data_IF_458526510487
#
_entry.id   IF_458526510487
#
_cell.length_a   1.000
_cell.length_b   1.000
_cell.length_c   1.000
_cell.angle_alpha   90.00
_cell.angle_beta   90.00
_cell.angle_gamma   90.00
#
_symmetry.space_group_name_H-M   'P 1'
#
loop_
_entity.id
_entity.type
_entity.pdbx_description
1 polymer ?
#
# COMPACT_ATOMS: atom_id res chain seq x y z
N UNK A 1 -2.38 5.72 24.43
CA UNK A 1 -0.47 5.54 25.05
C UNK A 1 0.22 5.06 24.50
N UNK A 2 1.16 4.82 25.24
CA UNK A 2 2.52 4.52 24.77
C UNK A 2 2.76 3.32 25.59
N UNK A 3 3.79 1.77 24.98
CA UNK A 3 4.00 0.93 25.87
C UNK A 3 5.16 0.73 25.32
N UNK A 4 6.13 0.48 25.86
CA UNK A 4 7.24 -0.40 25.31
C UNK A 4 7.15 -1.98 24.28
N UNK A 5 7.77 -1.60 23.58
CA UNK A 5 7.88 -2.33 22.40
C UNK A 5 7.01 -1.69 21.06
N UNK A 6 5.93 -0.58 21.16
CA UNK A 6 5.19 -0.18 20.13
C UNK A 6 6.34 0.43 19.37
N UNK A 7 6.09 -0.06 17.83
CA UNK A 7 6.23 1.05 16.80
C UNK A 7 5.47 2.20 16.58
N UNK A 8 6.20 3.07 16.67
CA UNK A 8 6.04 4.81 16.33
C UNK A 8 6.72 5.72 15.29
N UNK A 9 5.87 6.40 14.93
CA UNK A 9 6.59 7.87 14.10
C UNK A 9 6.25 8.86 15.28
N UNK A 10 7.05 9.32 15.41
CA UNK A 10 7.01 10.97 16.17
C UNK A 10 7.51 12.32 14.90
N UNK A 11 7.24 12.87 14.22
CA UNK A 11 8.21 13.78 13.03
C UNK A 11 8.60 13.18 12.29
N UNK A 12 9.68 12.84 12.02
CA UNK A 12 10.51 11.95 10.65
C UNK A 12 11.13 10.90 11.37
N UNK A 13 10.55 10.68 12.87
CA UNK A 13 11.53 9.72 13.37
C UNK A 13 10.56 8.50 13.63
N UNK A 14 11.21 7.18 13.00
CA UNK A 14 10.51 5.98 13.31
C UNK A 14 11.21 4.85 14.16
N UNK A 15 10.68 4.30 14.78
CA UNK A 15 11.37 2.83 15.27
C UNK A 15 10.13 2.62 16.25
N UNK A 16 11.01 1.21 17.16
CA UNK A 16 10.45 0.74 18.87
C UNK A 16 10.79 1.72 20.03
N UNK A 17 9.85 1.77 20.62
CA UNK A 17 10.08 2.32 21.76
C UNK A 17 10.81 1.12 23.00
N UNK A 18 11.84 1.47 23.22
CA UNK A 18 12.69 0.54 23.90
C UNK A 18 12.59 0.87 25.59
N UNK A 19 12.51 1.89 26.25
CA UNK A 19 12.49 2.94 27.47
C UNK A 19 11.13 3.91 27.18
N UNK A 20 10.75 4.32 28.41
CA UNK A 20 10.17 4.90 28.73
C UNK A 20 10.35 5.97 29.70
N UNK A 21 10.90 7.34 29.86
CA UNK A 21 10.82 7.80 31.04
C UNK A 21 9.82 9.25 31.43
N UNK A 22 9.97 9.85 32.77
CA UNK A 22 8.96 10.66 33.10
C UNK A 22 8.95 12.00 31.83
N UNK A 23 10.20 11.94 31.66
CA UNK A 23 10.24 13.07 30.40
C UNK A 23 11.01 12.71 29.27
N UNK A 24 11.02 12.34 28.70
CA UNK A 24 11.26 11.43 27.02
C UNK A 24 10.99 10.08 27.15
N UNK A 25 11.34 10.09 26.04
CA UNK A 25 11.35 8.30 25.71
C UNK A 25 12.13 7.99 24.51
N UNK A 26 12.97 6.33 24.26
CA UNK A 26 14.21 6.06 23.93
C UNK A 26 13.55 5.62 22.83
N UNK A 27 13.57 5.90 21.44
CA UNK A 27 13.49 5.41 20.44
C UNK A 27 14.52 4.41 19.55
N UNK A 28 14.53 2.87 19.53
CA UNK A 28 15.19 2.72 18.37
C UNK A 28 14.68 2.38 17.43
N UNK A 29 15.63 2.99 15.87
CA UNK A 29 15.54 3.39 14.69
C UNK A 29 15.65 1.44 14.33
N UNK A 30 15.04 1.79 13.13
CA UNK A 30 15.94 0.48 11.89
C UNK A 30 17.14 0.21 11.28
N UNK A 31 18.14 1.48 11.60
CA UNK A 31 19.41 1.51 11.44
C UNK A 31 20.53 0.95 13.02
N UNK A 32 19.04 0.47 14.10
CA UNK A 32 20.15 -0.13 15.07
C UNK A 32 20.79 1.52 16.04
N UNK A 33 20.10 2.86 15.88
CA UNK A 33 20.32 3.76 16.24
C UNK A 33 19.51 3.86 17.45
N UNK A 34 19.99 4.21 18.94
CA UNK A 34 18.93 5.18 19.64
C UNK A 34 18.78 6.49 19.92
N UNK A 35 17.25 6.45 19.43
CA UNK A 35 17.45 8.10 19.77
C UNK A 35 16.48 8.36 20.74
N UNK A 36 16.62 9.51 21.83
CA UNK A 36 15.99 9.96 22.80
C UNK A 36 15.02 11.51 22.45
N UNK A 37 13.56 11.23 22.77
CA UNK A 37 12.68 12.40 22.33
C UNK A 37 12.07 12.87 23.91
N UNK A 38 12.43 14.32 24.29
CA UNK A 38 12.12 15.22 24.87
C UNK A 38 10.07 14.88 24.92
N UNK A 39 9.41 15.03 25.74
CA UNK A 39 8.35 15.09 26.33
C UNK A 39 7.87 16.25 25.23
N UNK A 40 7.94 17.51 25.33
CA UNK A 40 8.02 18.56 24.84
C UNK A 40 8.15 18.83 22.96
N UNK A 41 8.92 17.88 22.66
CA UNK A 41 8.50 17.52 20.97
C UNK A 41 7.18 16.69 20.84
N UNK A 42 7.26 16.14 21.69
CA UNK A 42 5.88 14.87 21.54
C UNK A 42 5.21 15.61 21.49
N UNK A 43 4.69 16.46 22.02
CA UNK A 43 3.16 17.36 22.59
C UNK A 43 3.33 18.40 21.35
N UNK A 44 4.44 18.49 20.41
CA UNK A 44 4.41 19.51 19.46
C UNK A 44 4.10 18.62 17.43
N UNK A 45 4.34 17.31 18.06
CA UNK A 45 4.06 16.57 16.48
C UNK A 45 3.46 15.35 16.43
N UNK A 46 2.98 15.45 15.32
CA UNK A 46 1.77 14.43 14.83
C UNK A 46 2.58 12.80 15.57
N UNK A 47 1.77 12.46 16.14
CA UNK A 47 2.31 10.37 16.18
C UNK A 47 1.44 9.70 15.76
N UNK A 48 2.30 9.12 15.44
CA UNK A 48 1.75 8.35 14.71
C UNK A 48 2.10 6.57 15.85
N UNK A 49 1.07 5.93 16.15
CA UNK A 49 1.62 4.77 16.95
C UNK A 49 1.02 3.39 16.30
N UNK A 50 2.15 2.75 15.40
CA UNK A 50 1.46 1.63 14.74
C UNK A 50 0.95 0.17 15.21
N UNK A 51 1.03 0.24 16.55
CA UNK A 51 0.59 -0.96 17.68
C UNK A 51 -1.12 -0.55 17.76
N UNK A 52 -2.00 0.57 17.18
CA UNK A 52 -2.89 0.51 16.79
C UNK A 52 -3.79 0.24 16.08
N UNK A 53 -2.91 0.16 14.63
CA UNK A 53 -3.19 -0.73 13.45
C UNK A 53 -4.13 -2.08 13.82
N UNK A 54 -5.43 -1.90 13.11
CA UNK A 54 -6.15 -2.86 13.04
C UNK A 54 -6.46 -3.48 11.42
N UNK A 55 -6.01 -2.45 10.51
CA UNK A 55 -6.14 -2.97 9.49
C UNK A 55 -5.18 -2.51 8.36
N UNK A 56 -4.76 -2.87 7.09
CA UNK A 56 -3.94 -2.43 6.25
C UNK A 56 -4.35 -1.77 4.93
N UNK A 57 -4.01 -1.01 4.21
CA UNK A 57 -4.61 -0.26 3.45
C UNK A 57 -3.80 -1.01 2.03
N UNK A 58 -4.76 -1.38 0.94
CA UNK A 58 -3.81 -1.54 -0.32
C UNK A 58 -4.34 -1.48 -1.28
N UNK A 59 -3.62 -0.42 -2.11
CA UNK A 59 -3.88 0.49 -3.21
C UNK A 59 -2.70 0.18 -4.28
N UNK A 60 -3.63 -0.26 -5.60
CA UNK A 60 -3.37 -0.65 -6.80
C UNK A 60 -3.94 0.66 -7.97
N UNK A 61 -2.86 0.78 -8.94
CA UNK A 61 -2.98 1.40 -10.14
C UNK A 61 -2.29 0.80 -10.97
N UNK A 62 -3.69 0.17 -11.75
CA UNK A 62 -3.32 -0.47 -13.66
C UNK A 62 -4.03 0.89 -14.70
N UNK A 63 -2.74 0.75 -15.74
CA UNK A 63 -2.79 1.80 -16.60
C UNK A 63 -3.12 1.04 -17.70
N UNK A 64 -3.81 0.73 -18.54
CA UNK A 64 -4.22 -0.16 -19.96
C UNK A 64 -4.17 1.01 -20.91
N UNK A 65 -3.61 0.17 -22.02
CA UNK A 65 -3.82 1.13 -23.48
C UNK A 65 -5.10 1.42 -23.65
N UNK A 66 -4.98 2.63 -24.57
CA UNK A 66 -5.80 4.11 -24.77
C UNK A 66 -6.94 3.21 -25.49
N UNK A 67 -6.14 2.00 -26.42
CA UNK A 67 -6.77 1.07 -27.69
C UNK A 67 -8.07 -0.06 -26.97
N UNK A 68 -7.74 -0.20 -25.18
CA UNK A 68 -9.00 -1.02 -24.95
C UNK A 68 -10.16 -0.38 -24.71
N UNK A 69 -11.03 -1.71 -25.19
CA UNK A 69 -12.57 -1.38 -25.17
C UNK A 69 -13.34 -1.10 -23.51
N UNK A 70 -14.23 -0.59 -23.52
CA UNK A 70 -14.79 -0.37 -22.30
C UNK A 70 -15.91 -2.12 -21.87
N UNK A 71 -15.75 -2.40 -23.15
CA UNK A 71 -16.39 -3.91 -22.72
C UNK A 71 -15.38 -4.79 -22.17
N UNK A 72 -14.12 -4.70 -22.62
CA UNK A 72 -12.86 -5.11 -22.12
C UNK A 72 -12.45 -5.03 -20.63
N UNK A 73 -12.27 -3.55 -20.67
CA UNK A 73 -12.04 -2.72 -19.14
C UNK A 73 -12.98 -3.27 -18.21
N UNK A 74 -14.30 -3.31 -18.58
CA UNK A 74 -15.22 -3.80 -17.34
C UNK A 74 -15.43 -5.24 -16.76
N UNK A 75 -14.89 -6.04 -17.98
CA UNK A 75 -14.75 -7.54 -17.92
C UNK A 75 -13.88 -7.74 -16.67
N UNK A 76 -12.32 -6.92 -17.25
CA UNK A 76 -11.48 -6.92 -16.31
C UNK A 76 -11.74 -6.51 -14.90
N UNK A 77 -12.43 -5.42 -14.72
CA UNK A 77 -12.95 -4.70 -13.33
C UNK A 77 -13.93 -5.85 -12.81
N UNK A 78 -14.69 -6.61 -13.40
CA UNK A 78 -15.68 -7.64 -12.56
C UNK A 78 -14.60 -8.72 -12.63
N UNK A 79 -13.52 -9.25 -13.16
CA UNK A 79 -12.66 -10.43 -12.70
C UNK A 79 -11.81 -10.00 -11.71
N UNK A 80 -11.50 -8.90 -11.53
CA UNK A 80 -10.56 -8.32 -10.42
C UNK A 80 -11.50 -8.22 -9.03
N UNK A 81 -12.56 -8.12 -9.30
CA UNK A 81 -13.53 -7.86 -8.36
C UNK A 81 -13.67 -9.35 -7.80
N UNK A 82 -13.97 -10.57 -8.54
CA UNK A 82 -14.32 -11.93 -7.90
C UNK A 82 -12.96 -12.25 -7.59
N UNK A 83 -11.98 -12.22 -8.16
CA UNK A 83 -10.22 -12.43 -7.33
C UNK A 83 -10.49 -12.32 -6.21
N UNK A 84 -10.94 -10.55 -5.69
CA UNK A 84 -10.68 -10.24 -4.68
C UNK A 84 -11.97 -10.55 -3.47
N UNK A 85 -13.19 -10.78 -3.96
CA UNK A 85 -14.05 -11.00 -3.13
C UNK A 85 -13.49 -12.57 -2.82
N UNK A 86 -13.09 -13.63 -3.45
CA UNK A 86 -12.46 -14.93 -3.13
C UNK A 86 -11.58 -15.22 -1.80
N UNK A 87 -10.67 -13.53 -1.94
CA UNK A 87 -9.63 -13.86 -0.96
C UNK A 87 -10.20 -13.42 0.65
N UNK A 88 -9.51 -14.84 1.72
CA UNK A 88 -10.34 -14.48 3.09
C UNK A 88 -9.29 -13.55 3.93
N UNK A 89 -8.39 -13.06 3.39
CA UNK A 89 -8.11 -12.20 4.01
C UNK A 89 -8.19 -10.42 3.55
N UNK A 90 -9.22 -10.57 2.43
CA UNK A 90 -9.77 -9.33 2.09
C UNK A 90 -10.97 -8.44 2.96
N UNK A 91 -10.81 -7.52 3.37
CA UNK A 91 -12.41 -7.47 4.10
C UNK A 91 -13.29 -6.25 2.55
N UNK A 92 -14.20 -7.58 2.59
CA UNK A 92 -15.25 -7.43 0.98
C UNK A 92 -15.76 -5.99 0.84
N UNK A 93 -15.82 -5.53 2.51
CA UNK A 93 -17.08 -4.30 1.98
C UNK A 93 -16.19 -3.11 1.94
N UNK A 94 -15.02 -3.02 1.64
CA UNK A 94 -14.13 -2.10 1.42
C UNK A 94 -13.26 -2.20 0.10
N UNK A 95 -13.88 -2.90 -0.30
CA UNK A 95 -13.34 -3.48 -1.78
C UNK A 95 -13.52 -1.82 -2.83
N UNK A 96 -12.64 -1.30 -3.16
CA UNK A 96 -13.54 -0.48 -4.43
C UNK A 96 -12.57 -0.39 -5.88
N UNK A 97 -13.16 -0.29 -6.78
CA UNK A 97 -12.87 -0.85 -8.44
C UNK A 97 -12.89 0.53 -9.17
N UNK A 98 -12.74 1.60 -9.74
CA UNK A 98 -13.07 2.59 -10.26
C UNK A 98 -11.79 3.08 -11.83
N UNK A 99 -12.31 3.01 -13.01
CA UNK A 99 -11.70 3.66 -13.96
C UNK A 99 -11.59 5.32 -13.47
N UNK A 100 -10.76 5.97 -12.72
CA UNK A 100 -10.44 7.14 -12.58
C UNK A 100 -10.37 8.19 -13.50
N UNK A 101 -9.64 7.79 -14.18
CA UNK A 101 -8.92 8.75 -15.44
C UNK A 101 -8.97 7.90 -16.79
N UNK A 102 -9.06 8.95 -17.90
CA UNK A 102 -8.57 8.54 -19.15
C UNK A 102 -8.02 9.76 -19.84
N UNK A 103 -6.63 9.46 -19.31
CA UNK A 103 -5.59 10.17 -19.63
C UNK A 103 -4.54 10.38 -20.96
N UNK A 104 -3.82 11.36 -21.22
CA UNK A 104 -3.26 11.35 -22.64
C UNK A 104 -2.71 9.98 -22.98
N UNK A 105 -2.19 8.97 -21.96
CA UNK A 105 -1.27 7.93 -22.16
C UNK A 105 -1.66 6.09 -21.98
N UNK A 106 -2.83 6.63 -21.15
CA UNK A 106 -3.23 5.57 -20.46
C UNK A 106 -4.96 5.64 -20.09
N UNK A 107 -5.43 4.45 -19.99
CA UNK A 107 -7.00 4.52 -18.89
C UNK A 107 -6.28 4.29 -17.39
N UNK A 108 -6.92 4.30 -16.66
CA UNK A 108 -6.15 4.48 -14.82
C UNK A 108 -7.09 3.55 -14.39
N UNK A 109 -7.14 2.34 -13.87
CA UNK A 109 -7.82 2.20 -13.02
C UNK A 109 -7.48 1.76 -11.83
N UNK A 110 -8.12 2.30 -10.81
CA UNK A 110 -7.61 2.25 -9.38
C UNK A 110 -8.17 1.19 -8.56
N UNK A 111 -7.44 0.40 -7.52
CA UNK A 111 -8.56 -0.61 -6.82
C UNK A 111 -7.58 -0.52 -5.42
N UNK A 112 -8.64 -0.18 -4.48
CA UNK A 112 -8.21 0.12 -3.39
C UNK A 112 -8.79 -1.16 -2.21
N UNK A 113 -8.48 -1.44 -1.45
CA UNK A 113 -8.88 -2.79 -0.05
C UNK A 113 -8.33 -2.39 1.04
N UNK A 114 -8.98 -2.80 2.20
CA UNK A 114 -8.44 -3.17 3.14
C UNK A 114 -8.20 -4.48 3.64
N UNK A 115 -7.24 -5.39 4.53
CA UNK A 115 -6.89 -6.46 4.86
C UNK A 115 -6.74 -6.64 6.11
N UNK A 116 -7.26 -7.22 7.09
CA UNK A 116 -6.89 -7.35 8.15
C UNK A 116 -5.57 -8.30 8.87
N UNK A 117 -4.68 -8.58 7.99
CA UNK A 117 -3.35 -8.83 8.15
C UNK A 117 -2.56 -7.38 8.62
N UNK A 118 -2.22 -8.02 10.14
CA UNK A 118 -1.67 -6.68 11.14
C UNK A 118 0.33 -6.73 10.76
N UNK A 119 0.07 -8.34 10.92
CA UNK A 119 1.66 -8.49 10.94
C UNK A 119 2.61 -7.98 9.57
N UNK A 120 3.28 -7.36 9.59
CA UNK A 120 3.68 -6.58 8.58
C UNK A 120 4.41 -7.55 7.45
N UNK A 121 5.30 -8.25 7.77
CA UNK A 121 5.93 -9.81 7.17
C UNK A 121 4.80 -10.81 6.03
N UNK A 122 3.83 -10.79 6.83
CA UNK A 122 2.38 -11.52 6.11
C UNK A 122 1.79 -10.89 5.54
N UNK A 123 2.04 -9.61 5.50
CA UNK A 123 1.21 -8.43 4.73
C UNK A 123 2.30 -8.02 3.62
N UNK A 124 3.31 -8.37 3.18
CA UNK A 124 4.34 -7.94 2.51
C UNK A 124 4.15 -9.72 1.43
N UNK A 125 4.19 -10.88 2.18
CA UNK A 125 3.66 -12.10 1.61
C UNK A 125 2.12 -11.99 0.78
N UNK A 126 1.42 -11.70 1.60
CA UNK A 126 -0.13 -11.28 0.75
C UNK A 126 -0.20 -10.21 -0.61
N UNK A 127 0.47 -9.32 0.22
CA UNK A 127 0.92 -8.09 -1.01
C UNK A 127 1.42 -8.99 -2.35
N UNK A 128 2.29 -9.77 -2.63
CA UNK A 128 3.12 -10.54 -3.03
C UNK A 128 2.14 -11.34 -4.17
N UNK A 129 1.49 -12.40 -3.17
CA UNK A 129 0.24 -13.27 -3.55
C UNK A 129 -0.65 -12.33 -4.68
N UNK A 130 -1.18 -11.61 -3.94
CA UNK A 130 -2.00 -10.52 -4.85
C UNK A 130 -1.65 -9.97 -6.09
N UNK A 131 -0.51 -9.46 -5.83
CA UNK A 131 0.24 -8.89 -7.28
C UNK A 131 0.30 -9.86 -8.37
N UNK A 132 0.85 -11.32 -7.65
CA UNK A 132 1.17 -12.23 -8.88
C UNK A 132 -0.26 -12.74 -9.26
N UNK A 133 -1.10 -12.88 -8.66
CA UNK A 133 -2.99 -13.08 -9.09
C UNK A 133 -3.21 -11.98 -10.28
N UNK A 134 -2.92 -11.28 -9.94
CA UNK A 134 -3.30 -10.15 -10.98
C UNK A 134 -2.74 -9.78 -12.02
N UNK A 135 -1.20 -10.43 -11.90
CA UNK A 135 -0.66 -10.65 -12.98
C UNK A 135 -0.78 -11.29 -13.78
N UNK A 136 -0.72 -12.57 -13.23
CA UNK A 136 -2.15 -14.00 -14.38
C UNK A 136 -3.12 -13.79 -14.74
N UNK A 137 -3.99 -12.79 -14.10
CA UNK A 137 -5.34 -12.78 -14.60
C UNK A 137 -4.90 -11.63 -16.10
N UNK A 138 -3.73 -10.44 -15.98
CA UNK A 138 -3.99 -9.85 -16.86
C UNK A 138 -3.27 -10.59 -18.31
N UNK A 139 -2.01 -11.76 -18.33
CA UNK A 139 -1.94 -12.41 -19.01
C UNK A 139 -2.85 -13.38 -19.86
N UNK A 140 -3.62 -14.00 -18.70
CA UNK A 140 -4.91 -14.89 -19.03
C UNK A 140 -5.59 -14.32 -20.17
N UNK A 141 -5.72 -12.83 -19.85
CA UNK A 141 -6.90 -12.20 -20.68
C UNK A 141 -6.14 -11.06 -21.90
N UNK A 142 -4.80 -11.30 -21.82
CA UNK A 142 -3.52 -11.38 -22.84
C UNK A 142 -3.65 -9.57 -22.91
N UNK A 143 -3.97 -9.04 -21.46
CA UNK A 143 -3.77 -7.31 -21.47
C UNK A 143 -2.51 -6.94 -21.17
N UNK A 144 -1.44 -5.81 -21.81
CA UNK A 144 -0.38 -5.31 -21.50
C UNK A 144 -1.20 -4.57 -21.00
N UNK A 145 0.25 -3.59 -19.67
CA UNK A 145 -0.15 -2.67 -19.01
C UNK A 145 0.96 -1.41 -20.17
N UNK A 146 -0.18 -0.63 -20.21
CA UNK A 146 0.46 0.95 -20.62
C UNK A 146 2.15 1.13 -20.73
N UNK A 147 2.68 1.44 -21.32
CA UNK A 147 4.47 2.06 -20.47
C UNK A 147 4.06 3.12 -20.58
N UNK A 148 4.97 4.02 -19.76
CA UNK A 148 4.91 5.45 -19.96
C UNK A 148 6.06 6.19 -21.21
N UNK A 149 5.35 7.44 -21.90
CA UNK A 149 5.72 7.66 -22.75
C UNK A 149 7.37 8.28 -22.61
N UNK A 150 7.58 8.00 -21.27
CA UNK A 150 9.08 8.62 -20.81
C UNK A 150 9.88 7.94 -21.38
N UNK A 151 9.53 6.04 -21.57
CA UNK A 151 10.15 5.01 -22.13
C UNK A 151 10.90 5.74 -23.57
N UNK A 152 10.79 6.22 -23.96
CA UNK A 152 11.07 6.02 -25.59
C UNK A 152 12.07 7.06 -25.61
N UNK A 153 12.69 7.84 -24.56
CA UNK A 153 14.22 8.13 -24.61
C UNK A 153 15.05 7.58 -24.61
N UNK A 154 15.01 6.41 -24.60
CA UNK A 154 15.93 6.28 -24.39
C UNK A 154 16.93 5.90 -25.85
N UNK A 155 16.45 5.68 -25.54
CA UNK A 155 16.80 5.58 -26.39
C UNK A 155 18.30 6.21 -27.00
N UNK A 156 18.15 6.71 -26.57
CA UNK A 156 19.01 7.08 -26.75
C UNK A 156 20.05 7.18 -26.70
N UNK A 157 19.99 7.31 -27.05
CA UNK A 157 21.07 7.44 -26.60
C UNK A 157 22.43 7.02 -26.70
#
# INVERSE_FOLDING_TARGET
PFEIGDWVTIGDISGTIVDIKFRSIKIKTVENTTVTIQNTKILSEAIINSATINARRIEMTLRLPLDTSSEKTEELMKSIRNILESMQEINKNTIQINVTEIGAEAIIIKVFLYTNIVDYDKFLTFSTKLNLTIMKLLEDKRIKLANPSADIYFSRK
#
